data_IF_717194689477
#
_entry.id   IF_717194689477
#
_cell.length_a   1.000
_cell.length_b   1.000
_cell.length_c   1.000
_cell.angle_alpha   90.00
_cell.angle_beta   90.00
_cell.angle_gamma   90.00
#
_symmetry.space_group_name_H-M   'P 1'
#
loop_
_entity.id
_entity.type
_entity.pdbx_description
1 polymer ?
#
# COMPACT_ATOMS: atom_id res chain seq x y z
N UNK A 1 -36.03 27.28 -24.21
CA UNK A 1 -34.87 27.43 -23.18
C UNK A 1 -34.20 25.91 -23.29
N UNK A 2 -33.09 26.12 -23.48
CA UNK A 2 -32.04 26.98 -23.91
C UNK A 2 -30.97 26.54 -25.38
N UNK A 3 -30.86 27.60 -25.83
CA UNK A 3 -29.98 27.06 -27.03
C UNK A 3 -28.46 27.08 -26.49
N UNK A 4 -27.57 26.31 -26.86
CA UNK A 4 -26.17 26.01 -26.69
C UNK A 4 -25.71 26.56 -27.92
N UNK A 5 -25.17 27.68 -28.04
CA UNK A 5 -24.16 27.92 -28.88
C UNK A 5 -22.93 27.72 -29.08
N UNK A 6 -22.08 27.28 -30.31
CA UNK A 6 -21.26 26.48 -30.36
C UNK A 6 -20.31 27.47 -31.41
N UNK A 7 -19.41 27.91 -31.02
CA UNK A 7 -18.45 29.32 -31.48
C UNK A 7 -17.45 28.74 -32.29
N UNK A 8 -17.70 27.98 -33.59
CA UNK A 8 -16.73 27.94 -34.51
C UNK A 8 -15.21 29.15 -34.86
N UNK A 9 -14.43 28.82 -33.96
CA UNK A 9 -13.73 29.91 -34.22
C UNK A 9 -12.86 29.40 -35.69
N UNK A 10 -12.60 30.31 -36.89
CA UNK A 10 -12.57 29.63 -38.37
C UNK A 10 -10.98 30.58 -38.08
N UNK A 11 -9.41 29.85 -37.94
CA UNK A 11 -8.69 30.95 -38.35
C UNK A 11 -8.31 30.89 -39.51
N UNK A 12 -8.88 32.17 -39.97
CA UNK A 12 -8.58 32.55 -41.57
C UNK A 12 -7.20 33.22 -41.65
N UNK A 13 -6.51 32.45 -42.19
CA UNK A 13 -5.02 32.49 -43.35
C UNK A 13 -5.04 33.80 -44.05
N UNK A 14 -4.20 34.66 -43.69
CA UNK A 14 -4.17 35.93 -44.70
C UNK A 14 -3.54 37.11 -44.01
N UNK A 15 -2.39 37.41 -44.05
CA UNK A 15 -1.64 38.44 -44.81
C UNK A 15 -0.18 39.42 -44.41
N UNK A 16 0.82 38.88 -45.08
CA UNK A 16 2.12 39.30 -45.04
C UNK A 16 2.11 40.42 -44.90
N UNK A 17 2.18 41.50 -43.63
CA UNK A 17 2.90 42.56 -43.37
C UNK A 17 4.11 42.80 -43.50
N UNK A 18 4.58 43.28 -44.54
CA UNK A 18 6.29 43.66 -44.60
C UNK A 18 6.30 44.65 -43.24
N UNK A 19 7.37 44.30 -42.62
CA UNK A 19 7.75 44.69 -41.71
C UNK A 19 8.75 46.48 -41.42
N UNK A 20 7.79 47.43 -41.27
CA UNK A 20 8.27 48.33 -41.50
C UNK A 20 9.53 48.29 -40.13
N UNK A 21 10.62 48.73 -40.76
CA UNK A 21 11.69 48.84 -39.57
C UNK A 21 11.90 50.21 -38.76
N UNK A 22 10.70 49.69 -37.38
CA UNK A 22 10.88 50.54 -36.41
C UNK A 22 12.85 50.49 -35.46
N UNK A 23 13.26 51.30 -35.94
CA UNK A 23 14.85 51.65 -34.89
C UNK A 23 14.89 50.71 -33.68
N UNK A 24 15.45 50.03 -33.24
CA UNK A 24 15.55 49.17 -32.20
C UNK A 24 15.76 50.52 -31.01
N UNK A 25 14.98 50.85 -30.22
CA UNK A 25 15.40 51.41 -28.85
C UNK A 25 15.92 50.59 -27.98
N UNK A 26 17.34 51.06 -27.88
CA UNK A 26 18.05 50.29 -27.29
C UNK A 26 17.37 50.62 -25.64
N UNK A 27 16.55 49.66 -25.45
CA UNK A 27 16.15 49.01 -24.14
C UNK A 27 17.99 48.26 -23.56
N UNK A 28 17.62 49.24 -22.52
CA UNK A 28 19.17 49.26 -21.38
C UNK A 28 18.70 48.16 -21.01
N UNK A 29 19.09 47.01 -20.78
CA UNK A 29 19.18 46.05 -20.07
C UNK A 29 19.89 46.58 -19.13
N UNK A 30 19.28 47.23 -17.98
CA UNK A 30 19.69 47.08 -16.79
C UNK A 30 19.98 45.92 -16.48
N UNK A 31 21.41 45.47 -16.49
CA UNK A 31 22.04 44.10 -16.18
C UNK A 31 21.85 44.00 -14.65
N UNK A 32 21.14 43.43 -14.18
CA UNK A 32 20.55 43.56 -13.04
C UNK A 32 21.93 42.60 -12.17
N UNK A 33 22.02 43.41 -11.08
CA UNK A 33 23.38 43.43 -10.69
C UNK A 33 23.64 41.86 -9.93
N UNK A 34 24.83 41.33 -10.17
CA UNK A 34 25.05 39.73 -10.36
C UNK A 34 24.79 39.06 -8.86
N UNK A 35 24.86 40.23 -8.02
CA UNK A 35 24.64 40.38 -6.52
C UNK A 35 23.26 39.45 -6.47
N UNK A 36 22.04 40.60 -7.02
CA UNK A 36 20.75 39.84 -6.71
C UNK A 36 20.18 39.05 -7.50
N UNK A 37 20.80 37.94 -8.66
CA UNK A 37 20.91 36.92 -8.98
C UNK A 37 21.65 35.61 -8.30
N UNK A 38 22.83 36.33 -7.42
CA UNK A 38 22.95 34.79 -6.26
C UNK A 38 21.87 34.59 -5.18
N UNK A 39 21.60 36.00 -4.67
CA UNK A 39 20.41 35.45 -3.74
C UNK A 39 18.99 35.51 -3.80
N UNK A 40 18.97 35.01 -5.24
CA UNK A 40 17.22 34.61 -5.72
C UNK A 40 17.80 33.06 -6.14
N UNK A 41 19.27 32.55 -6.77
CA UNK A 41 19.37 31.55 -6.55
C UNK A 41 19.53 30.64 -4.95
N UNK A 42 20.13 31.24 -4.15
CA UNK A 42 20.05 30.73 -2.53
C UNK A 42 18.73 30.65 -2.24
N UNK A 43 17.75 31.74 -2.04
CA UNK A 43 16.54 31.35 -2.07
C UNK A 43 15.55 30.87 -3.10
N UNK A 44 15.86 30.06 -3.95
CA UNK A 44 15.77 28.79 -4.53
C UNK A 44 15.66 27.66 -4.21
N UNK A 45 17.44 27.57 -3.67
CA UNK A 45 17.93 26.23 -3.00
C UNK A 45 17.45 26.12 -1.41
N UNK A 46 16.99 27.16 -0.96
CA UNK A 46 16.96 26.61 0.44
C UNK A 46 15.41 25.67 0.51
N UNK A 47 14.26 26.06 -0.30
CA UNK A 47 13.15 25.40 0.03
C UNK A 47 13.32 23.67 -0.27
N UNK A 48 14.50 23.67 -1.33
CA UNK A 48 14.81 22.06 -1.94
C UNK A 48 15.50 21.35 -0.92
N UNK A 49 16.42 22.18 -0.07
CA UNK A 49 17.35 21.71 1.12
C UNK A 49 16.21 21.44 2.33
N UNK A 50 15.36 22.22 2.78
CA UNK A 50 14.99 22.29 3.77
C UNK A 50 13.58 20.68 3.64
N UNK A 51 13.03 21.00 2.23
CA UNK A 51 12.32 20.05 2.14
C UNK A 51 12.92 18.48 2.29
N UNK A 52 14.38 18.08 1.95
CA UNK A 52 14.79 16.98 2.31
C UNK A 52 15.06 16.31 3.71
N UNK A 53 14.64 17.92 4.81
CA UNK A 53 15.10 17.34 5.96
C UNK A 53 13.78 17.46 6.80
N UNK A 54 12.24 17.31 6.13
CA UNK A 54 10.88 16.99 6.41
C UNK A 54 10.67 15.22 5.69
N UNK A 55 11.77 14.74 5.71
CA UNK A 55 10.82 13.15 5.07
C UNK A 55 10.29 12.81 6.67
N UNK A 56 10.54 13.28 8.03
CA UNK A 56 10.55 12.27 9.12
C UNK A 56 9.34 13.17 9.48
N UNK A 57 8.30 12.84 9.37
CA UNK A 57 6.58 13.26 10.07
C UNK A 57 6.90 13.35 11.48
N UNK A 58 5.98 14.23 12.50
CA UNK A 58 5.83 14.85 13.30
C UNK A 58 5.46 13.33 13.63
N UNK A 59 5.84 12.53 14.90
CA UNK A 59 5.76 10.95 15.32
C UNK A 59 6.40 10.07 14.81
N UNK A 60 7.31 9.86 14.17
CA UNK A 60 8.00 9.31 13.15
C UNK A 60 7.33 8.22 12.46
N UNK A 61 6.13 8.89 11.97
CA UNK A 61 5.13 7.93 10.80
C UNK A 61 5.46 8.89 9.06
N UNK A 62 6.34 7.34 8.66
CA UNK A 62 6.37 8.15 6.97
C UNK A 62 5.55 8.65 6.67
N UNK A 63 5.68 10.09 5.81
CA UNK A 63 4.84 10.91 5.15
C UNK A 63 3.87 10.19 3.88
N UNK A 64 2.86 9.97 3.86
CA UNK A 64 2.17 9.18 2.53
C UNK A 64 2.70 9.71 1.32
N UNK A 65 3.46 8.87 0.50
CA UNK A 65 3.18 9.15 -0.77
C UNK A 65 2.27 8.62 -1.85
N UNK A 66 2.58 9.35 -3.10
CA UNK A 66 1.79 8.88 -4.12
C UNK A 66 1.36 7.54 -3.79
N UNK A 67 2.10 6.93 -3.84
CA UNK A 67 1.85 5.23 -3.76
C UNK A 67 0.72 4.95 -2.42
N UNK A 68 1.25 5.27 -1.25
CA UNK A 68 0.21 5.63 -0.44
C UNK A 68 -1.51 6.13 -0.52
N UNK A 69 -1.88 7.03 -1.68
CA UNK A 69 -2.84 7.50 -2.10
C UNK A 69 -3.64 6.60 -3.08
N UNK A 70 -2.91 5.86 -3.80
CA UNK A 70 -2.83 4.87 -4.77
C UNK A 70 -3.92 3.85 -4.11
N UNK A 71 -3.23 3.07 -3.24
CA UNK A 71 -3.51 2.06 -1.85
C UNK A 71 -4.66 2.97 -0.84
N UNK A 72 -4.82 4.10 -0.36
CA UNK A 72 -5.78 4.05 -0.04
C UNK A 72 -7.35 4.70 -0.94
N UNK A 73 -6.60 5.09 -2.17
CA UNK A 73 -8.21 4.78 -2.92
C UNK A 73 -8.84 3.93 -3.87
N UNK A 74 -7.74 2.49 -3.31
CA UNK A 74 -7.79 1.44 -3.47
C UNK A 74 -8.68 0.21 -2.44
N UNK A 75 -8.40 1.02 -1.53
CA UNK A 75 -8.86 0.54 -0.24
C UNK A 75 -10.22 1.79 0.58
N UNK A 76 -10.53 2.29 0.37
CA UNK A 76 -11.32 3.97 0.68
C UNK A 76 -12.60 3.40 -0.04
N UNK A 77 -12.90 2.10 -1.11
CA UNK A 77 -14.21 1.76 -1.27
C UNK A 77 -14.61 0.59 -0.38
N UNK A 78 -14.55 1.25 0.79
CA UNK A 78 -14.68 0.73 2.29
C UNK A 78 -16.18 0.21 1.97
N UNK A 79 -17.01 -0.68 1.34
CA UNK A 79 -18.32 -1.99 1.64
C UNK A 79 -18.58 -2.95 1.13
N UNK A 80 -17.60 -3.70 1.61
CA UNK A 80 -17.95 -5.43 1.38
C UNK A 80 -16.81 -5.94 2.12
N UNK A 81 -16.67 -6.05 3.48
CA UNK A 81 -15.88 -6.80 3.63
C UNK A 81 -16.42 -8.11 4.94
N UNK A 82 -17.74 -8.40 4.45
CA UNK A 82 -18.26 -9.41 4.82
C UNK A 82 -19.39 -10.22 4.38
N UNK A 83 -19.18 -10.29 2.37
CA UNK A 83 -20.03 -10.66 1.31
C UNK A 83 -19.93 -11.80 0.29
N UNK A 84 -18.31 -11.55 0.16
CA UNK A 84 -17.63 -12.29 -1.16
C UNK A 84 -17.25 -13.63 -1.40
N UNK A 85 -18.45 -14.60 -1.16
CA UNK A 85 -18.46 -15.64 -1.36
C UNK A 85 -18.08 -16.70 -2.52
N UNK A 86 -16.75 -16.03 -2.91
CA UNK A 86 -16.29 -16.15 -4.49
C UNK A 86 -15.45 -17.72 -4.61
N UNK A 87 -16.00 -18.87 -4.05
CA UNK A 87 -15.46 -20.16 -4.50
C UNK A 87 -13.93 -20.62 -4.68
N UNK A 88 -13.32 -19.59 -4.12
CA UNK A 88 -11.24 -19.93 -4.30
C UNK A 88 -10.77 -20.33 -2.79
N UNK A 89 -10.73 -21.07 -2.37
CA UNK A 89 -10.44 -21.77 -0.40
C UNK A 89 -9.34 -20.78 -0.30
N UNK A 90 -9.19 -20.26 0.53
CA UNK A 90 -8.03 -19.29 1.40
C UNK A 90 -6.60 -20.36 0.90
N UNK A 91 -5.59 -19.94 0.44
CA UNK A 91 -4.67 -20.44 -0.01
C UNK A 91 -3.89 -20.91 1.66
N UNK A 92 -2.79 -21.59 1.08
CA UNK A 92 -1.61 -22.45 2.31
C UNK A 92 -0.71 -20.99 2.93
N UNK A 93 -0.40 -20.04 2.05
CA UNK A 93 0.12 -18.58 2.51
C UNK A 93 -0.54 -17.86 2.92
N UNK A 94 -2.09 -17.70 2.45
CA UNK A 94 -2.68 -16.47 3.39
C UNK A 94 -3.38 -17.13 4.41
N UNK A 95 -2.97 -18.52 4.93
CA UNK A 95 -3.83 -19.22 5.82
C UNK A 95 -2.31 -18.71 7.03
N UNK A 96 -1.47 -19.31 6.53
CA UNK A 96 -0.38 -19.09 7.49
C UNK A 96 -0.42 -17.38 7.93
N UNK A 97 -0.60 -16.28 6.61
CA UNK A 97 -0.23 -15.07 6.82
C UNK A 97 -1.49 -14.54 8.33
N UNK A 98 -2.69 -15.60 8.04
CA UNK A 98 -3.69 -15.32 8.62
C UNK A 98 -3.17 -15.34 10.13
N UNK A 99 -2.93 -16.91 10.34
CA UNK A 99 -2.32 -17.41 11.89
C UNK A 99 -1.37 -16.71 12.64
N UNK A 100 -0.29 -16.04 11.41
CA UNK A 100 0.53 -15.37 12.17
C UNK A 100 0.00 -14.11 12.93
N UNK A 101 -0.77 -13.16 11.90
CA UNK A 101 -1.51 -12.17 12.21
C UNK A 101 -2.27 -11.89 13.30
N UNK A 102 -3.52 -13.07 12.84
CA UNK A 102 -4.38 -13.34 14.08
C UNK A 102 -3.25 -13.38 15.74
N UNK A 103 -2.44 -14.17 15.86
CA UNK A 103 -1.66 -14.00 17.02
C UNK A 103 -0.68 -12.91 17.76
N UNK A 104 -0.43 -12.13 16.28
CA UNK A 104 0.16 -10.63 16.58
C UNK A 104 -0.87 -9.62 16.73
N UNK A 105 -2.16 -10.05 16.77
CA UNK A 105 -3.51 -8.70 16.61
C UNK A 105 -4.06 -9.31 17.87
N UNK A 106 -3.74 -10.66 18.57
CA UNK A 106 -4.46 -10.78 19.91
C UNK A 106 -4.01 -9.92 21.25
N UNK A 107 -4.73 -9.57 22.06
CA UNK A 107 -4.16 -8.41 23.36
C UNK A 107 -3.06 -9.23 23.91
N UNK A 108 -2.10 -8.90 24.98
CA UNK A 108 -1.43 -9.20 25.66
C UNK A 108 -2.51 -10.06 26.60
N UNK A 109 -2.12 -11.53 26.98
CA UNK A 109 -2.88 -12.17 27.83
C UNK A 109 -2.29 -11.58 29.30
N UNK A 110 -3.53 -11.18 29.86
CA UNK A 110 -2.27 -10.88 31.31
C UNK A 110 -2.59 -12.07 31.92
N UNK A 111 -2.90 -12.90 31.92
CA UNK A 111 -2.92 -13.93 32.57
C UNK A 111 -1.75 -14.83 32.60
N UNK A 112 -0.69 -15.10 33.60
CA UNK A 112 0.02 -15.76 34.01
C UNK A 112 -0.59 -17.38 33.39
N UNK A 113 -0.59 -17.76 32.09
CA UNK A 113 -1.12 -19.17 32.08
C UNK A 113 0.25 -20.22 32.74
N UNK A 114 0.70 -19.70 33.69
CA UNK A 114 1.07 -21.19 34.21
C UNK A 114 0.90 -21.35 35.76
N UNK A 115 -0.31 -20.63 36.11
CA UNK A 115 -0.47 -20.75 37.64
C UNK A 115 -2.33 -21.42 37.13
N UNK A 116 -2.56 -22.63 36.97
CA UNK A 116 -3.27 -23.63 36.76
C UNK A 116 -3.10 -23.99 38.26
N UNK A 117 -4.60 -23.13 39.28
CA UNK A 117 -4.61 -23.58 40.04
C UNK A 117 -5.73 -24.61 39.65
N UNK A 118 -5.85 -25.29 40.81
CA UNK A 118 -7.25 -26.58 40.60
C UNK A 118 -8.32 -26.04 40.32
N UNK A 119 -8.97 -25.00 40.40
CA UNK A 119 -10.36 -24.78 39.84
C UNK A 119 -10.18 -23.72 39.12
N UNK A 120 -10.30 -24.64 37.68
CA UNK A 120 -10.60 -24.17 36.12
C UNK A 120 -11.86 -23.48 36.29
N UNK A 121 -11.86 -21.77 36.11
CA UNK A 121 -12.98 -21.07 36.01
C UNK A 121 -12.91 -20.82 34.13
N UNK A 122 -13.37 -21.81 33.34
CA UNK A 122 -13.68 -20.92 31.84
C UNK A 122 -14.65 -19.72 31.99
N UNK A 123 -14.14 -18.58 31.93
CA UNK A 123 -14.85 -17.24 31.99
C UNK A 123 -13.95 -16.47 30.87
N UNK A 124 -14.47 -16.62 29.70
CA UNK A 124 -14.34 -16.00 28.34
C UNK A 124 -15.73 -14.86 28.46
N UNK A 125 -15.32 -13.61 29.71
CA UNK A 125 -16.47 -12.85 29.55
C UNK A 125 -15.91 -11.72 29.81
N UNK A 126 -15.94 -10.41 29.65
CA UNK A 126 -15.95 -9.04 29.81
C UNK A 126 -14.65 -8.25 28.97
N UNK A 127 -15.06 -7.63 28.12
CA UNK A 127 -14.00 -6.16 27.90
C UNK A 127 -14.56 -5.26 28.44
N UNK A 128 -14.40 -5.61 29.64
CA UNK A 128 -15.10 -4.60 30.77
C UNK A 128 -14.84 -4.03 32.17
N UNK A 129 -12.96 -4.49 31.66
CA UNK A 129 -12.42 -3.96 32.88
C UNK A 129 -12.45 -2.53 33.17
N UNK A 130 -12.83 -2.31 34.81
CA UNK A 130 -12.89 -1.18 35.30
C UNK A 130 -11.47 -0.06 34.99
N UNK A 131 -11.82 0.63 34.56
CA UNK A 131 -10.66 1.85 35.01
C UNK A 131 -10.01 1.67 36.16
N UNK A 132 -9.23 1.09 36.97
CA UNK A 132 -9.39 1.30 38.01
C UNK A 132 -8.42 0.31 38.92
N UNK A 133 -8.24 -0.92 37.96
CA UNK A 133 -7.94 -1.79 38.73
C UNK A 133 -6.31 -1.85 37.86
N UNK A 134 -4.81 -1.23 38.48
CA UNK A 134 -4.33 -1.41 37.90
C UNK A 134 -3.12 -2.23 37.53
N UNK A 135 -2.23 -2.54 36.55
CA UNK A 135 -1.59 -3.46 35.86
C UNK A 135 -1.32 -4.39 37.01
N UNK A 136 -1.56 -5.59 37.82
CA UNK A 136 -1.18 -6.61 39.16
C UNK A 136 0.20 -7.23 37.66
N UNK A 137 1.22 -6.83 38.39
CA UNK A 137 2.78 -6.63 37.77
C UNK A 137 2.73 -8.24 37.04
N UNK A 138 3.02 -7.80 35.79
CA UNK A 138 3.44 -8.71 34.57
C UNK A 138 4.74 -9.34 35.28
N UNK A 139 5.17 -10.49 35.80
CA UNK A 139 6.26 -11.03 36.00
C UNK A 139 7.18 -10.80 34.56
N UNK A 140 8.15 -10.25 35.06
CA UNK A 140 9.24 -9.49 33.93
C UNK A 140 9.63 -10.71 32.95
N UNK A 141 9.81 -12.06 33.86
CA UNK A 141 9.93 -13.35 32.90
C UNK A 141 8.80 -13.53 31.64
N UNK A 142 7.66 -13.08 31.90
CA UNK A 142 6.87 -13.32 31.35
C UNK A 142 6.39 -11.86 29.92
N UNK A 143 7.01 -10.59 30.22
CA UNK A 143 6.79 -9.88 29.24
C UNK A 143 8.21 -10.43 28.19
N UNK A 144 9.28 -10.26 28.84
CA UNK A 144 10.47 -11.21 27.59
C UNK A 144 10.05 -12.55 27.24
N UNK A 145 9.39 -13.55 27.67
CA UNK A 145 8.87 -14.49 27.04
C UNK A 145 7.86 -14.55 25.95
N UNK A 146 6.83 -13.10 25.72
CA UNK A 146 5.83 -12.80 24.95
C UNK A 146 6.73 -12.50 24.33
N UNK A 147 7.41 -10.87 23.97
CA UNK A 147 8.19 -10.05 23.41
C UNK A 147 9.47 -11.17 22.00
N UNK A 148 9.70 -12.11 22.89
CA UNK A 148 10.16 -13.19 21.95
C UNK A 148 9.48 -14.22 21.10
N UNK A 149 8.46 -13.81 21.52
CA UNK A 149 7.59 -15.31 20.38
C UNK A 149 6.67 -13.82 19.55
N UNK A 150 6.63 -12.36 19.76
CA UNK A 150 5.94 -11.65 19.35
C UNK A 150 7.04 -11.19 18.23
N UNK A 151 8.41 -11.52 18.42
CA UNK A 151 9.57 -11.12 17.38
C UNK A 151 9.83 -12.15 16.66
N UNK A 152 9.22 -13.64 17.00
CA UNK A 152 9.04 -14.29 15.81
C UNK A 152 8.07 -14.98 15.12
N UNK A 153 6.83 -14.51 15.40
CA UNK A 153 5.67 -14.24 14.77
C UNK A 153 5.37 -13.16 13.93
N UNK A 154 6.31 -11.62 14.24
CA UNK A 154 6.49 -10.89 12.94
C UNK A 154 7.28 -11.34 12.26
N UNK A 155 8.30 -12.18 12.13
CA UNK A 155 9.31 -12.63 11.14
C UNK A 155 8.34 -13.45 10.62
N UNK A 156 7.53 -14.65 11.16
CA UNK A 156 6.52 -15.96 9.81
C UNK A 156 5.31 -15.11 9.12
N UNK A 157 4.92 -14.00 9.92
CA UNK A 157 3.61 -13.18 9.23
C UNK A 157 4.55 -12.69 8.45
N UNK A 158 5.54 -11.53 8.07
CA UNK A 158 6.12 -10.71 7.19
C UNK A 158 6.49 -11.68 5.89
N UNK A 159 7.55 -13.28 6.12
CA UNK A 159 7.43 -14.28 5.12
C UNK A 159 6.40 -14.36 4.41
N UNK A 160 5.15 -14.80 5.17
CA UNK A 160 3.65 -15.37 4.95
C UNK A 160 3.00 -13.86 3.60
N UNK A 161 2.91 -12.61 4.59
CA UNK A 161 2.61 -11.54 3.82
C UNK A 161 3.63 -10.78 2.48
N UNK A 162 4.58 -11.63 2.04
CA UNK A 162 5.39 -11.31 0.98
C UNK A 162 5.13 -12.28 -0.22
N UNK A 163 4.70 -13.56 0.49
CA UNK A 163 4.49 -14.33 -0.51
C UNK A 163 2.93 -14.40 -1.08
N UNK A 164 2.10 -13.90 -0.52
CA UNK A 164 0.56 -13.37 -0.37
C UNK A 164 0.83 -12.44 -1.41
N UNK A 165 1.57 -11.10 -1.00
CA UNK A 165 1.73 -10.52 -1.95
C UNK A 165 2.25 -10.39 -3.51
N UNK A 166 2.95 -11.20 -3.82
CA UNK A 166 3.57 -11.79 -4.66
C UNK A 166 2.68 -12.60 -5.54
N UNK A 167 1.85 -13.27 -5.22
CA UNK A 167 0.30 -14.02 -5.74
C UNK A 167 -0.32 -13.20 -6.18
N UNK A 168 -0.67 -12.00 -5.49
CA UNK A 168 -1.94 -10.92 -5.89
C UNK A 168 -1.19 -10.27 -6.91
N UNK A 169 -0.29 -9.86 -6.70
CA UNK A 169 0.34 -9.00 -7.77
C UNK A 169 0.83 -9.71 -9.38
N UNK A 170 0.82 -10.87 -9.26
CA UNK A 170 0.67 -11.71 -10.63
C UNK A 170 -0.85 -12.14 -11.22
N UNK A 171 -1.76 -12.00 -9.81
CA UNK A 171 -3.62 -12.02 -10.02
C UNK A 171 -3.88 -10.92 -10.72
N UNK A 172 -3.16 -9.59 -10.19
CA UNK A 172 -3.45 -8.43 -11.23
C UNK A 172 -2.90 -8.38 -12.18
N UNK A 173 -1.77 -8.74 -12.87
CA UNK A 173 -0.92 -8.31 -13.91
C UNK A 173 -1.93 -9.71 -14.78
N UNK A 174 -2.44 -10.70 -14.89
CA UNK A 174 -3.49 -11.60 -15.14
C UNK A 174 -5.09 -10.53 -15.54
N UNK A 175 -5.10 -10.05 -14.18
CA UNK A 175 -6.84 -9.30 -14.35
C UNK A 175 -6.52 -8.45 -15.80
N UNK A 176 -5.01 -7.41 -15.67
CA UNK A 176 -4.98 -6.39 -16.62
C UNK A 176 -4.86 -6.67 -18.21
N UNK A 177 -3.68 -7.55 -18.29
CA UNK A 177 -3.80 -8.45 -19.46
C UNK A 177 -4.78 -8.60 -19.89
N UNK A 178 -6.14 -8.65 -19.58
CA UNK A 178 -7.26 -8.73 -20.45
C UNK A 178 -7.06 -10.51 -21.13
N UNK A 179 -7.22 -11.41 -20.02
CA UNK A 179 -6.74 -12.54 -20.75
C UNK A 179 -8.13 -13.20 -20.85
N UNK A 180 -8.38 -13.31 -22.23
CA UNK A 180 -9.55 -13.62 -22.63
C UNK A 180 -10.87 -14.52 -22.13
N UNK A 181 -10.06 -15.38 -21.30
CA UNK A 181 -10.89 -16.74 -20.43
C UNK A 181 -11.14 -16.49 -19.20
N UNK A 182 -10.68 -15.10 -18.78
CA UNK A 182 -10.89 -14.15 -17.29
C UNK A 182 -12.33 -13.98 -17.12
N UNK A 183 -13.37 -14.61 -16.62
CA UNK A 183 -15.26 -13.66 -16.62
C UNK A 183 -14.74 -12.64 -15.89
N UNK A 184 -15.48 -12.05 -15.89
CA UNK A 184 -15.58 -10.25 -15.43
C UNK A 184 -15.44 -10.61 -13.82
N UNK A 185 -16.64 -12.14 -13.51
CA UNK A 185 -16.71 -11.82 -12.21
C UNK A 185 -15.42 -12.62 -11.28
N UNK A 186 -14.51 -12.94 -11.86
CA UNK A 186 -13.24 -13.79 -11.52
C UNK A 186 -12.25 -12.53 -12.01
N UNK A 187 -12.59 -11.53 -12.11
CA UNK A 187 -11.21 -10.00 -11.96
C UNK A 187 -11.80 -9.72 -11.04
N UNK A 188 -13.44 -9.03 -10.89
CA UNK A 188 -13.76 -8.51 -9.37
C UNK A 188 -13.45 -9.70 -8.18
N UNK A 189 -14.04 -10.87 -8.17
CA UNK A 189 -13.02 -11.58 -7.05
C UNK A 189 -11.67 -11.61 -6.98
N UNK A 190 -10.86 -11.44 -7.63
CA UNK A 190 -9.32 -11.26 -7.25
C UNK A 190 -9.28 -10.36 -7.15
N UNK A 191 -9.65 -9.03 -7.00
CA UNK A 191 -9.66 -8.02 -6.84
C UNK A 191 -9.77 -7.78 -5.04
N UNK A 192 -10.99 -8.15 -5.30
CA UNK A 192 -11.56 -8.37 -3.85
C UNK A 192 -10.57 -8.94 -2.51
N UNK A 193 -10.26 -10.03 -3.47
CA UNK A 193 -9.59 -10.94 -2.66
C UNK A 193 -8.04 -10.26 -1.88
N UNK A 194 -7.90 -9.28 -2.89
CA UNK A 194 -6.26 -8.74 -2.43
C UNK A 194 -6.47 -7.91 -2.00
N UNK A 195 -7.90 -6.78 -1.71
CA UNK A 195 -8.29 -5.90 -1.11
C UNK A 195 -8.12 -6.02 0.40
N UNK A 196 -9.04 -7.61 0.72
CA UNK A 196 -9.13 -7.90 1.90
C UNK A 196 -8.22 -8.70 2.60
N UNK A 197 -6.81 -9.02 1.94
CA UNK A 197 -5.50 -9.57 2.40
C UNK A 197 -4.89 -8.23 2.44
N UNK A 198 -4.83 -7.28 1.86
CA UNK A 198 -3.97 -6.09 2.14
C UNK A 198 -4.46 -5.14 3.64
N UNK A 199 -6.01 -5.15 3.81
CA UNK A 199 -6.93 -4.74 4.78
C UNK A 199 -6.72 -5.54 5.96
N UNK A 200 -6.59 -6.73 5.96
CA UNK A 200 -5.68 -7.88 6.93
C UNK A 200 -4.32 -7.44 7.74
N UNK A 201 -3.83 -7.08 6.82
CA UNK A 201 -2.15 -6.92 6.95
C UNK A 201 -1.75 -5.69 7.37
N UNK A 202 -2.82 -4.04 7.14
CA UNK A 202 -2.68 -3.26 8.06
C UNK A 202 -3.74 -2.77 9.47
N UNK A 203 -4.61 -3.79 9.32
CA UNK A 203 -5.41 -4.04 10.82
C UNK A 203 -3.93 -4.75 11.55
N UNK A 204 -3.73 -6.22 10.96
CA UNK A 204 -2.34 -6.30 11.94
C UNK A 204 -1.63 -5.44 12.41
N UNK A 205 -1.00 -4.57 11.91
CA UNK A 205 -0.03 -3.95 12.30
C UNK A 205 -0.35 -2.59 13.31
N UNK A 206 -1.85 -2.00 12.68
CA UNK A 206 -2.54 -1.13 14.00
C UNK A 206 -2.83 -1.91 15.28
N UNK A 207 -3.48 -3.41 15.11
CA UNK A 207 -3.74 -3.83 16.47
C UNK A 207 -2.05 -4.31 17.03
N UNK A 208 -0.96 -4.66 16.62
CA UNK A 208 0.34 -4.99 17.02
C UNK A 208 1.11 -3.57 17.57
N UNK A 209 0.45 -2.47 16.77
CA UNK A 209 1.22 -0.89 17.20
C UNK A 209 0.72 -0.98 19.02
N UNK A 210 -1.40 -1.40 19.23
CA UNK A 210 -1.31 -1.26 20.45
C UNK A 210 -0.78 -2.21 21.52
N UNK A 211 -0.69 -3.32 20.98
CA UNK A 211 -0.04 -4.03 21.97
C UNK A 211 1.44 -3.64 22.32
N UNK A 212 2.46 -3.20 21.54
CA UNK A 212 3.74 -2.45 21.66
C UNK A 212 3.89 -1.38 22.81
N UNK A 213 2.60 -0.40 22.59
CA UNK A 213 2.36 0.36 23.49
C UNK A 213 2.19 -0.11 25.03
N UNK A 214 1.35 -1.57 24.81
CA UNK A 214 1.18 -2.17 25.91
C UNK A 214 2.39 -2.54 26.97
N UNK A 215 3.35 -3.08 26.53
CA UNK A 215 4.24 -3.65 26.37
C UNK A 215 5.30 -2.17 26.73
N UNK A 216 5.72 -1.25 26.39
CA UNK A 216 6.09 -0.35 26.90
C UNK A 216 5.40 0.66 28.18
N UNK A 217 4.26 0.72 28.25
CA UNK A 217 3.30 0.80 29.60
C UNK A 217 3.56 0.00 31.10
N UNK A 218 3.81 -1.15 30.50
CA UNK A 218 4.39 -2.73 31.76
C UNK A 218 5.52 -2.16 32.09
N UNK A 219 6.70 -2.36 31.62
CA UNK A 219 8.02 -1.98 31.07
C UNK A 219 8.34 -0.46 31.84
N UNK A 220 7.94 0.01 31.78
CA UNK A 220 7.65 1.51 32.00
C UNK A 220 7.03 1.96 33.61
N UNK A 221 6.06 0.81 34.31
CA UNK A 221 5.36 0.54 35.55
C UNK A 221 6.88 0.16 35.99
N UNK A 222 7.29 -1.44 35.95
CA UNK A 222 8.09 -1.85 36.49
C UNK A 222 9.42 -1.16 36.73
N UNK A 223 9.55 -0.73 35.87
CA UNK A 223 11.19 0.56 36.12
C UNK A 223 10.70 1.33 36.89
N UNK A 224 9.77 2.26 37.07
CA UNK A 224 9.22 3.15 37.96
C UNK A 224 9.34 2.69 39.76
N UNK A 225 9.04 1.50 39.64
CA UNK A 225 9.11 0.88 41.14
C UNK A 225 10.24 0.40 41.51
N UNK A 226 10.95 -0.15 40.35
CA UNK A 226 12.50 -1.26 40.58
C UNK A 226 13.78 -0.93 39.34
N UNK A 227 14.10 0.01 39.37
CA UNK A 227 14.84 0.25 38.54
C UNK A 227 16.22 -1.20 38.77
N UNK A 228 15.90 -1.93 37.43
CA UNK A 228 17.44 -3.00 37.25
C UNK A 228 17.80 -2.99 35.76
N UNK A 229 18.79 -3.92 35.95
CA UNK A 229 19.32 -3.56 34.61
C UNK A 229 18.59 -4.61 33.40
N UNK A 230 18.23 -5.50 34.12
CA UNK A 230 16.89 -5.94 33.18
C UNK A 230 15.71 -5.76 32.33
N UNK A 231 15.28 -4.34 32.93
CA UNK A 231 14.29 -3.85 32.57
C UNK A 231 14.62 -2.74 31.21
N UNK A 232 16.43 -2.06 31.20
CA UNK A 232 16.80 -1.71 30.04
C UNK A 232 16.93 -2.50 29.15
N UNK A 233 17.22 -4.21 29.19
CA UNK A 233 17.29 -4.92 28.55
C UNK A 233 16.19 -5.05 27.63
N UNK A 234 14.64 -4.97 28.44
CA UNK A 234 13.67 -5.72 28.10
C UNK A 234 13.13 -3.96 26.78
N UNK A 235 13.59 -3.38 27.31
CA UNK A 235 13.87 -1.71 26.88
C UNK A 235 13.82 -1.87 25.13
N UNK A 236 15.19 -1.99 25.02
CA UNK A 236 16.24 -2.54 24.02
C UNK A 236 15.38 -4.10 23.38
N UNK A 237 15.05 -5.07 23.77
CA UNK A 237 14.27 -5.74 22.96
C UNK A 237 12.79 -4.96 22.27
N UNK A 238 12.06 -4.32 22.86
CA UNK A 238 10.99 -3.81 22.49
C UNK A 238 11.08 -2.91 21.60
N UNK A 239 12.27 -2.06 21.67
CA UNK A 239 13.39 -0.60 20.65
C UNK A 239 12.80 -1.78 19.14
N UNK A 240 13.89 -2.74 19.26
CA UNK A 240 14.12 -3.46 18.31
C UNK A 240 12.82 -3.68 17.37
N UNK A 241 12.43 -4.65 18.31
CA UNK A 241 10.58 -5.42 17.52
C UNK A 241 9.87 -3.97 17.16
N UNK A 242 10.06 -2.66 17.93
CA UNK A 242 9.04 -1.48 17.35
C UNK A 242 9.91 -1.36 15.49
N UNK A 243 10.95 -1.03 15.46
CA UNK A 243 11.81 -0.53 14.16
C UNK A 243 11.93 -2.12 13.79
N UNK A 244 11.71 -2.87 13.92
CA UNK A 244 11.48 -4.05 12.99
C UNK A 244 10.19 -4.21 12.35
N UNK A 245 9.46 -3.68 13.23
CA UNK A 245 7.71 -3.80 12.58
C UNK A 245 7.38 -2.54 11.94
N UNK A 246 7.64 -1.81 11.67
CA UNK A 246 7.56 0.03 10.90
C UNK A 246 8.59 -0.38 9.82
N UNK A 247 9.51 -1.16 9.55
CA UNK A 247 10.49 -1.72 8.67
C UNK A 247 9.93 -2.15 7.69
N UNK A 248 8.83 -3.35 8.38
CA UNK A 248 7.96 -4.34 7.80
C UNK A 248 7.13 -3.67 7.46
N UNK A 249 6.19 -2.78 7.59
CA UNK A 249 5.05 -2.17 7.57
C UNK A 249 5.38 -1.63 6.44
N UNK A 250 6.36 -0.65 6.25
CA UNK A 250 6.87 0.07 5.04
C UNK A 250 7.32 -0.49 4.45
N UNK A 251 7.59 -1.67 4.17
CA UNK A 251 8.09 -2.74 3.00
C UNK A 251 6.49 -3.13 2.46
N UNK A 252 6.54 -3.95 3.24
CA UNK A 252 4.36 -4.59 2.69
C UNK A 252 3.98 -3.51 2.11
N UNK A 253 3.57 -2.10 2.71
CA UNK A 253 2.89 -1.23 2.12
C UNK A 253 3.66 -0.50 0.41
N UNK A 254 4.87 -0.85 0.27
CA UNK A 254 5.27 -0.30 -0.89
C UNK A 254 5.45 -1.21 -1.55
N UNK A 255 5.30 -2.33 -1.64
CA UNK A 255 5.13 -4.12 -2.32
C UNK A 255 3.50 -3.83 -2.81
N UNK A 256 2.41 -3.53 -2.15
CA UNK A 256 1.41 -3.12 -2.26
C UNK A 256 1.21 -2.04 -3.73
N UNK A 257 1.50 -0.85 -2.95
CA UNK A 257 1.74 0.41 -4.12
C UNK A 257 2.11 -0.01 -5.22
N UNK A 258 3.48 -0.61 -5.34
CA UNK A 258 4.10 -0.79 -6.11
C UNK A 258 3.50 -2.22 -7.33
N UNK A 259 2.38 -3.20 -6.99
CA UNK A 259 1.65 -3.93 -7.08
C UNK A 259 -0.02 -3.61 -7.68
N UNK A 260 -0.60 -2.47 -7.04
CA UNK A 260 -1.58 -1.74 -7.69
C UNK A 260 -1.36 -0.50 -8.80
N UNK A 261 0.02 0.22 -8.63
CA UNK A 261 0.64 1.15 -9.66
C UNK A 261 0.59 0.31 -10.63
N UNK A 262 1.12 -0.79 -11.10
CA UNK A 262 1.46 -1.77 -12.66
C UNK A 262 -0.13 -1.86 -12.42
N UNK A 263 -0.59 -1.93 -11.90
CA UNK A 263 -2.07 -2.30 -12.75
C UNK A 263 -2.81 -1.18 -12.74
N UNK A 264 -3.09 0.28 -12.38
CA UNK A 264 -3.45 0.82 -12.79
C UNK A 264 -2.99 1.70 -13.90
N UNK A 265 -1.87 1.67 -14.22
CA UNK A 265 -1.04 1.61 -15.71
C UNK A 265 -1.89 0.95 -16.66
N UNK A 266 -2.72 1.40 -16.95
CA UNK A 266 -3.22 1.21 -18.50
C UNK A 266 -2.38 2.10 -19.33
N UNK A 267 -1.07 1.80 -19.92
CA UNK A 267 -0.80 2.45 -20.64
C UNK A 267 -1.82 3.41 -21.88
N UNK A 268 -1.51 4.99 -21.73
CA UNK A 268 -2.64 5.35 -22.50
C UNK A 268 -2.31 4.52 -23.85
N UNK A 269 -4.25 3.95 -23.92
CA UNK A 269 -4.97 3.60 -25.29
C UNK A 269 -4.23 4.79 -26.19
N UNK A 270 -2.98 4.69 -26.76
CA UNK A 270 -2.71 4.89 -27.93
C UNK A 270 -3.55 4.52 -28.29
N UNK A 271 -4.91 5.16 -29.21
CA UNK A 271 -6.38 4.74 -29.87
C UNK A 271 -5.52 3.74 -30.56
N UNK A 272 -6.01 2.63 -30.42
CA UNK A 272 -5.54 1.28 -31.27
C UNK A 272 -5.69 2.03 -32.92
N UNK A 273 -5.26 2.31 -33.62
CA UNK A 273 -5.14 2.95 -35.18
C UNK A 273 -5.75 1.69 -35.28
N UNK A 274 -7.12 2.12 -35.65
CA UNK A 274 -7.91 0.62 -36.26
C UNK A 274 -7.38 -0.05 -37.19
N UNK A 275 -6.65 -1.28 -36.66
CA UNK A 275 -5.87 -1.89 -37.42
C UNK A 275 -6.57 -2.29 -38.89
N UNK A 276 -6.25 -1.65 -39.91
CA UNK A 276 -7.55 -2.30 -41.09
C UNK A 276 -8.13 -3.37 -40.25
N UNK A 277 -9.25 -3.48 -40.47
CA UNK A 277 -9.97 -5.01 -40.43
C UNK A 277 -9.35 -5.29 -41.87
N UNK A 278 -8.45 -6.17 -41.85
CA UNK A 278 -8.20 -7.00 -43.33
C UNK A 278 -9.29 -7.98 -43.18
N UNK A 279 -10.00 -8.00 -44.19
CA UNK A 279 -11.17 -8.40 -45.39
C UNK A 279 -11.59 -9.37 -44.30
N UNK A 280 -13.05 -10.41 -44.48
CA UNK A 280 -13.46 -11.34 -44.14
C UNK A 280 -12.45 -12.49 -44.10
N UNK A 281 -12.41 -13.46 -43.33
CA UNK A 281 -10.84 -14.52 -43.08
C UNK A 281 -11.67 -14.88 -44.97
N UNK A 282 -10.35 -14.94 -45.80
CA UNK A 282 -10.36 -15.51 -47.08
C UNK A 282 -10.24 -17.08 -46.67
N UNK A 283 -11.12 -18.24 -46.88
CA UNK A 283 -11.77 -19.52 -46.48
C UNK A 283 -10.30 -20.11 -46.85
N UNK A 284 -9.29 -20.66 -46.16
CA UNK A 284 -8.02 -21.29 -46.30
C UNK A 284 -8.31 -22.18 -47.29
N UNK A 285 -7.97 -22.77 -48.44
CA UNK A 285 -8.10 -23.74 -49.52
C UNK A 285 -7.23 -24.69 -49.15
N UNK A 286 -8.20 -25.56 -48.37
CA UNK A 286 -7.27 -26.86 -47.75
C UNK A 286 -6.63 -27.71 -49.37
N UNK A 287 -5.17 -27.89 -48.96
CA UNK A 287 -4.19 -27.94 -49.95
C UNK A 287 -4.49 -29.72 -50.42
N UNK A 288 -5.80 -30.29 -50.00
CA UNK A 288 -6.31 -32.00 -50.44
C UNK A 288 -7.30 -31.27 -51.31
N UNK A 289 -8.01 -30.43 -51.85
CA UNK A 289 -8.49 -30.39 -52.96
C UNK A 289 -8.24 -30.37 -53.88
N UNK A 290 -8.84 -31.62 -55.30
CA UNK A 290 -8.40 -31.60 -56.54
C UNK A 290 -9.12 -30.50 -57.02
N UNK A 291 -8.13 -30.26 -57.89
CA UNK A 291 -8.82 -29.11 -58.85
C UNK A 291 -9.50 -29.65 -60.04
N UNK A 292 -10.88 -28.90 -60.12
CA UNK A 292 -11.62 -29.79 -61.55
C UNK A 292 -11.35 -29.28 -62.89
N UNK A 293 -10.67 -30.35 -63.18
CA UNK A 293 -10.31 -30.22 -64.45
C UNK A 293 -11.91 -29.99 -65.75
N UNK A 294 -11.63 -28.90 -65.71
CA UNK A 294 -12.34 -28.41 -66.87
C UNK A 294 -11.96 -28.85 -68.28
N UNK A 295 -12.22 -30.26 -68.88
CA UNK A 295 -12.05 -30.13 -70.06
C UNK A 295 -13.42 -29.72 -71.30
N UNK A 296 -12.80 -28.92 -72.11
CA UNK A 296 -13.06 -28.49 -72.94
C UNK A 296 -13.02 -28.76 -74.36
#
# INVERSE_FOLDING_TARGET
>A
MSRVVVFLVQRKSGDRLKPRATRPDRARHQALPKQIARYIFVLLLLPLVLSACAIEGDFGRPQPTIFDRVADEFLSSKTTLLGSRGGSGVTDDEMAMREAGYRLSSPLNPSPQGAAGPYGGSGYGGYGARPGSGPVGHPLAAIEGELKRDHQMLTQFGIASRRVLVTDSRRMQAVYENDPNLLVEDKRSSRDRMRENFSFIESTFEDFGRRLKAYYYAIDEVRTNAPDAFTVELEGSLSHLRDRSASLEYELTRYFGVAVARGEYQPPRFASRERPRYGPPVPYRRSDQPVPYSFK
#
